data_IF_171853941124
#
_entry.id   IF_171853941124
#
_cell.length_a   1.000
_cell.length_b   1.000
_cell.length_c   1.000
_cell.angle_alpha   90.00
_cell.angle_beta   90.00
_cell.angle_gamma   90.00
#
_symmetry.space_group_name_H-M   'P 1'
#
loop_
_entity.id
_entity.type
_entity.pdbx_description
1 polymer ?
#
# COMPACT_ATOMS: atom_id res chain seq x y z
N UNK A 1 -37.70 65.23 19.58
CA UNK A 1 -37.34 64.37 20.13
C UNK A 1 -36.90 63.13 19.48
N UNK A 2 -36.27 62.76 18.52
CA UNK A 2 -35.99 61.10 17.97
C UNK A 2 -35.68 60.47 19.10
N UNK A 3 -36.38 59.34 19.28
CA UNK A 3 -36.17 58.48 20.51
C UNK A 3 -34.69 57.29 19.38
N UNK A 4 -34.00 57.15 19.40
CA UNK A 4 -33.06 56.17 18.90
C UNK A 4 -32.93 54.69 19.87
N UNK A 5 -33.53 54.20 19.53
CA UNK A 5 -33.70 52.77 19.47
C UNK A 5 -32.70 52.05 19.45
N UNK A 6 -31.93 51.38 20.30
CA UNK A 6 -30.90 50.79 19.89
C UNK A 6 -30.99 48.91 19.85
N UNK A 7 -31.55 48.46 18.93
CA UNK A 7 -31.40 47.17 19.01
C UNK A 7 -30.06 46.20 19.21
N UNK A 8 -29.73 46.38 20.59
CA UNK A 8 -29.12 44.89 20.95
C UNK A 8 -29.11 43.77 19.97
N UNK A 9 -28.81 43.89 19.33
CA UNK A 9 -28.30 42.20 18.18
C UNK A 9 -26.96 42.02 18.89
N UNK A 10 -28.17 40.86 20.58
CA UNK A 10 -27.31 39.71 20.84
C UNK A 10 -26.88 38.67 19.86
N UNK A 11 -26.05 38.70 19.23
CA UNK A 11 -25.46 37.63 18.06
C UNK A 11 -25.30 36.12 19.06
N UNK A 12 -25.96 35.25 18.56
CA UNK A 12 -25.75 34.02 18.08
C UNK A 12 -24.53 33.52 18.16
N UNK A 13 -22.96 34.25 18.69
CA UNK A 13 -21.38 33.33 18.55
C UNK A 13 -21.21 32.22 19.51
N UNK A 14 -21.53 32.41 21.06
CA UNK A 14 -21.62 32.16 21.59
C UNK A 14 -21.86 29.80 21.63
N UNK A 15 -22.98 29.69 21.00
CA UNK A 15 -22.76 28.53 20.60
C UNK A 15 -21.79 27.63 19.16
N UNK A 16 -21.96 28.85 18.48
CA UNK A 16 -20.73 28.12 17.40
C UNK A 16 -19.48 28.01 17.99
N UNK A 17 -19.06 28.83 18.44
CA UNK A 17 -17.30 28.97 19.15
C UNK A 17 -17.30 27.93 20.00
N UNK A 18 -18.40 27.61 21.58
CA UNK A 18 -18.39 26.30 21.80
C UNK A 18 -18.11 24.86 21.15
N UNK A 19 -19.10 24.82 19.69
CA UNK A 19 -18.90 23.69 18.89
C UNK A 19 -17.44 22.94 18.43
N UNK A 20 -17.03 24.48 18.34
CA UNK A 20 -15.60 24.21 17.15
C UNK A 20 -14.61 23.58 18.51
N UNK A 21 -14.69 24.58 19.75
CA UNK A 21 -13.75 24.26 20.55
C UNK A 21 -13.48 22.96 21.30
N UNK A 22 -14.64 22.26 21.39
CA UNK A 22 -14.85 20.41 21.90
C UNK A 22 -13.40 20.22 21.09
N UNK A 23 -13.29 19.05 21.91
CA UNK A 23 -11.77 17.80 21.40
C UNK A 23 -12.40 16.95 20.68
N UNK A 24 -11.89 16.56 19.44
CA UNK A 24 -12.77 15.65 18.50
C UNK A 24 -11.56 14.58 18.10
N UNK A 25 -11.76 13.52 18.22
CA UNK A 25 -10.99 12.36 16.99
C UNK A 25 -11.65 12.37 15.86
N UNK A 26 -10.94 11.58 14.57
CA UNK A 26 -10.92 11.40 13.39
C UNK A 26 -10.07 10.27 13.40
N UNK A 27 -10.34 9.01 12.65
CA UNK A 27 -9.51 8.65 11.35
C UNK A 27 -8.48 9.26 10.53
N UNK A 28 -7.33 9.12 10.74
CA UNK A 28 -6.30 9.16 10.07
C UNK A 28 -6.66 9.71 8.35
N UNK A 29 -6.93 8.50 8.05
CA UNK A 29 -7.57 7.86 6.83
C UNK A 29 -8.80 7.20 6.67
N UNK A 30 -9.94 8.05 5.93
CA UNK A 30 -11.05 7.68 6.88
C UNK A 30 -11.68 7.33 5.10
N UNK A 31 -13.28 6.33 4.81
CA UNK A 31 -13.33 5.90 3.69
C UNK A 31 -12.74 4.80 3.21
N UNK A 32 -12.74 4.73 1.90
CA UNK A 32 -12.41 3.29 0.97
C UNK A 32 -10.96 4.45 0.39
N UNK A 33 -10.25 2.78 0.38
CA UNK A 33 -8.66 3.41 0.20
C UNK A 33 -8.44 2.08 -0.38
N UNK A 34 -7.56 1.96 -1.48
CA UNK A 34 -6.59 0.75 -2.43
C UNK A 34 -5.67 0.52 -2.27
N UNK A 35 -5.10 -0.67 -1.47
CA UNK A 35 -4.17 -0.70 -1.21
C UNK A 35 -3.30 -1.62 -2.43
N UNK A 36 -1.87 -1.39 -3.50
CA UNK A 36 -1.57 -1.81 -4.28
C UNK A 36 -0.41 -2.32 -3.48
N UNK A 37 -0.02 -3.31 -3.54
CA UNK A 37 1.19 -4.23 -2.91
C UNK A 37 1.65 -5.35 -4.00
N UNK A 38 3.12 -5.98 -3.97
CA UNK A 38 3.36 -6.91 -4.00
C UNK A 38 3.92 -8.31 -3.79
N UNK A 39 3.58 -9.28 -3.88
CA UNK A 39 3.61 -10.92 -3.40
C UNK A 39 5.47 -11.12 -3.58
N UNK A 40 6.31 -9.83 -2.47
CA UNK A 40 7.84 -10.01 -2.77
C UNK A 40 8.46 -10.57 -1.14
N UNK A 41 7.95 -10.54 -0.31
CA UNK A 41 8.72 -10.46 0.97
C UNK A 41 8.10 -10.84 2.03
N UNK A 42 8.33 -10.14 3.33
CA UNK A 42 7.84 -10.08 4.17
C UNK A 42 6.26 -9.55 4.24
N UNK A 43 5.65 -10.06 5.51
CA UNK A 43 4.51 -9.02 5.62
C UNK A 43 4.41 -7.40 5.44
N UNK A 44 3.39 -7.00 5.15
CA UNK A 44 3.30 -5.65 4.91
C UNK A 44 2.49 -5.16 6.01
N UNK A 45 2.40 -3.37 6.48
CA UNK A 45 1.97 -2.50 7.63
C UNK A 45 1.17 -1.77 7.15
N UNK A 46 0.50 -1.36 7.78
CA UNK A 46 -0.21 0.12 7.94
C UNK A 46 -0.07 0.72 9.05
N UNK A 47 -0.19 1.72 9.39
CA UNK A 47 -0.09 2.19 10.21
C UNK A 47 -1.23 2.88 10.59
N UNK A 48 -1.98 2.32 11.96
CA UNK A 48 -3.59 2.76 12.60
C UNK A 48 -3.49 4.08 12.99
N UNK A 49 -3.87 4.87 12.80
CA UNK A 49 -3.45 6.27 13.13
C UNK A 49 -5.02 7.36 13.57
N UNK A 50 -4.96 8.45 14.33
CA UNK A 50 -6.08 9.02 14.41
C UNK A 50 -5.62 10.67 14.58
N UNK A 51 -7.02 11.28 14.17
CA UNK A 51 -6.48 13.06 14.13
C UNK A 51 -6.94 13.65 15.46
N UNK A 52 -6.65 14.44 16.06
CA UNK A 52 -7.04 15.26 16.82
C UNK A 52 -7.43 16.49 16.18
N UNK A 53 -8.85 16.82 16.63
CA UNK A 53 -9.37 18.00 16.11
C UNK A 53 -9.85 18.91 17.72
N UNK A 54 -10.18 20.19 17.40
CA UNK A 54 -10.41 21.05 18.19
C UNK A 54 -9.82 22.01 18.99
N UNK A 55 -10.16 22.91 20.15
CA UNK A 55 -8.77 23.42 20.67
C UNK A 55 -8.83 23.14 21.85
N UNK A 56 -9.91 22.38 22.89
CA UNK A 56 -9.62 21.76 24.10
C UNK A 56 -8.99 20.22 23.74
N UNK A 57 -7.87 19.91 24.54
CA UNK A 57 -7.67 18.93 24.63
C UNK A 57 -7.96 17.30 24.25
N UNK A 58 -7.86 16.67 23.80
CA UNK A 58 -8.18 15.38 23.26
C UNK A 58 -7.67 14.30 23.68
N UNK A 59 -8.09 13.60 24.90
CA UNK A 59 -7.47 12.20 25.13
C UNK A 59 -8.71 11.19 25.65
N UNK A 60 -8.09 10.28 25.50
CA UNK A 60 -9.08 8.58 25.75
C UNK A 60 -8.45 7.76 24.89
N UNK A 61 -9.29 6.06 25.14
CA UNK A 61 -8.91 5.25 24.79
C UNK A 61 -9.50 5.02 23.03
N UNK A 62 -8.60 4.77 21.84
CA UNK A 62 -9.15 4.29 20.73
C UNK A 62 -9.10 2.85 20.34
N UNK A 63 -10.29 2.51 19.48
CA UNK A 63 -10.44 0.95 18.99
C UNK A 63 -10.82 0.97 18.11
N UNK A 64 -10.08 0.01 17.14
CA UNK A 64 -10.03 -0.28 15.80
C UNK A 64 -10.66 -2.09 15.36
N UNK A 65 -12.16 -1.77 14.97
CA UNK A 65 -13.35 -3.16 15.01
C UNK A 65 -12.94 -3.86 13.75
N UNK A 66 -13.10 -4.73 13.22
CA UNK A 66 -13.57 -4.67 11.99
C UNK A 66 -15.29 -5.10 11.99
N UNK A 67 -15.67 -4.15 11.26
CA UNK A 67 -17.36 -4.27 11.20
C UNK A 67 -18.22 -4.49 9.78
N UNK A 68 -18.47 -5.82 9.31
CA UNK A 68 -18.94 -6.36 8.57
C UNK A 68 -19.91 -5.36 7.28
N UNK A 69 -21.08 -4.46 8.39
CA UNK A 69 -21.74 -3.57 8.25
C UNK A 69 -21.50 -2.76 7.30
N UNK A 70 -20.39 -2.19 7.60
CA UNK A 70 -19.82 -1.37 6.59
C UNK A 70 -19.37 -1.57 5.53
N UNK A 71 -18.81 -2.90 4.84
CA UNK A 71 -18.69 -3.51 3.82
C UNK A 71 -19.95 -3.74 2.71
N UNK A 72 -21.10 -4.30 3.86
CA UNK A 72 -22.48 -4.45 3.26
C UNK A 72 -23.24 -2.76 2.45
N UNK A 73 -22.75 -1.97 3.57
CA UNK A 73 -22.94 -0.63 3.21
C UNK A 73 -22.23 0.19 1.81
N UNK A 74 -21.13 0.07 1.95
CA UNK A 74 -20.18 0.17 0.75
C UNK A 74 -20.92 -0.01 -0.50
N UNK A 75 -20.85 -2.17 -0.53
CA UNK A 75 -21.83 -2.78 -2.11
C UNK A 75 -22.35 -2.28 -1.77
N UNK A 76 -23.41 -1.92 -0.94
CA UNK A 76 -24.87 -1.57 -1.55
C UNK A 76 -24.92 -0.31 -2.04
N UNK A 77 -24.12 0.89 -1.79
CA UNK A 77 -24.30 1.88 -2.33
C UNK A 77 -23.34 2.22 -3.58
N UNK A 78 -22.41 1.15 -3.71
CA UNK A 78 -21.36 1.26 -5.38
C UNK A 78 -21.67 0.30 -6.27
N UNK A 79 -23.22 -0.52 -6.11
CA UNK A 79 -23.27 -1.82 -6.74
C UNK A 79 -22.57 -2.80 -6.62
N UNK A 80 -21.16 -2.66 -5.58
CA UNK A 80 -20.27 -3.97 -5.54
C UNK A 80 -20.53 -5.20 -4.81
N UNK A 81 -19.59 -5.83 -5.26
CA UNK A 81 -19.71 -7.44 -4.55
C UNK A 81 -18.56 -7.54 -3.84
N UNK A 82 -17.89 -6.71 -3.22
CA UNK A 82 -16.92 -6.52 -2.66
C UNK A 82 -17.09 -8.17 -1.20
N UNK A 83 -15.97 -9.14 -0.94
CA UNK A 83 -16.06 -9.41 0.18
C UNK A 83 -15.20 -9.48 1.56
N UNK A 84 -15.25 -9.77 2.38
CA UNK A 84 -14.77 -9.54 3.77
C UNK A 84 -13.14 -10.20 3.23
N UNK A 85 -12.45 -10.09 3.97
CA UNK A 85 -10.74 -10.30 3.79
C UNK A 85 -10.87 -11.35 5.39
N UNK A 86 -10.50 -12.64 4.76
CA UNK A 86 -10.41 -13.69 5.93
C UNK A 86 -9.20 -13.36 6.86
N UNK A 87 -9.32 -13.39 8.20
CA UNK A 87 -8.91 -13.17 9.33
C UNK A 87 -7.29 -13.64 9.03
N UNK A 88 -7.01 -14.79 8.36
CA UNK A 88 -5.82 -15.56 8.21
C UNK A 88 -4.91 -14.59 7.59
N UNK A 89 -5.51 -13.78 6.87
CA UNK A 89 -4.56 -12.43 6.21
C UNK A 89 -3.65 -11.16 6.85
N UNK A 90 -4.62 -11.11 7.71
CA UNK A 90 -4.22 -9.77 8.25
C UNK A 90 -4.16 -10.40 9.71
N UNK A 91 -3.56 -9.40 10.45
CA UNK A 91 -3.23 -8.85 12.40
C UNK A 91 -3.11 -7.82 12.43
N UNK A 92 -4.43 -7.49 13.18
CA UNK A 92 -4.27 -5.62 13.61
C UNK A 92 -3.58 -5.80 15.13
N UNK A 93 -2.25 -5.26 15.19
CA UNK A 93 -1.18 -4.60 15.98
C UNK A 93 -2.28 -3.64 17.25
N UNK A 94 -2.04 -3.97 18.48
CA UNK A 94 -2.40 -3.08 19.08
C UNK A 94 -3.86 -2.01 18.97
N UNK A 95 -4.80 -3.67 18.44
CA UNK A 95 -6.57 -2.52 18.10
C UNK A 95 -7.15 -1.22 18.79
N UNK A 96 -6.60 -1.71 20.41
CA UNK A 96 -6.70 -0.86 21.18
C UNK A 96 -5.63 -0.29 22.11
N UNK A 97 -5.17 1.27 21.94
CA UNK A 97 -4.45 2.57 22.27
C UNK A 97 -5.04 3.46 22.70
N UNK A 98 -4.37 4.18 24.15
CA UNK A 98 -4.47 5.22 24.84
C UNK A 98 -4.14 6.48 24.16
N UNK A 99 -5.01 7.67 24.07
CA UNK A 99 -4.78 8.97 23.46
C UNK A 99 -4.21 9.75 24.32
N UNK A 100 -3.17 10.28 24.64
CA UNK A 100 -2.69 11.26 26.10
C UNK A 100 -3.44 12.50 25.91
N UNK A 101 -3.57 13.32 26.55
CA UNK A 101 -3.96 15.01 26.29
C UNK A 101 -3.02 15.81 25.85
N UNK A 102 -3.59 16.77 25.09
CA UNK A 102 -2.00 17.54 24.37
C UNK A 102 -1.32 16.85 23.33
N UNK A 103 0.04 17.08 23.19
CA UNK A 103 0.84 16.45 22.28
C UNK A 103 0.54 16.84 21.04
N UNK A 104 1.14 15.68 20.16
CA UNK A 104 0.56 15.80 18.71
C UNK A 104 -0.13 15.62 17.81
N UNK A 105 -1.08 16.33 17.29
CA UNK A 105 -2.38 16.27 16.45
C UNK A 105 -2.64 15.09 15.88
N UNK A 106 -1.69 14.29 15.25
CA UNK A 106 -1.95 13.05 14.91
C UNK A 106 -0.99 11.81 15.74
N UNK A 107 -1.93 10.96 15.79
CA UNK A 107 -1.21 9.52 17.53
C UNK A 107 -1.30 8.63 16.32
N UNK A 108 -0.27 7.63 16.40
CA UNK A 108 -0.22 6.31 15.51
C UNK A 108 0.31 5.19 16.71
N UNK A 109 -0.93 4.56 17.32
CA UNK A 109 -1.10 3.42 18.05
C UNK A 109 -1.10 2.18 17.62
N UNK A 110 -1.64 1.73 16.82
CA UNK A 110 -1.69 0.59 16.38
C UNK A 110 -1.29 -0.09 14.45
N UNK A 111 -1.05 -0.77 14.13
CA UNK A 111 -0.98 -1.41 12.96
C UNK A 111 -1.99 -2.05 12.47
N UNK A 112 -2.11 -2.34 11.26
CA UNK A 112 -2.45 -3.39 10.39
C UNK A 112 -1.21 -4.39 9.90
N UNK A 113 -1.11 -5.78 10.01
CA UNK A 113 0.22 -6.21 9.31
C UNK A 113 -0.65 -7.32 8.33
N UNK A 114 -0.65 -6.92 6.96
CA UNK A 114 -1.30 -8.02 6.57
C UNK A 114 -0.25 -9.01 5.40
N UNK A 115 -1.06 -9.87 4.46
CA UNK A 115 -0.39 -10.78 4.32
C UNK A 115 -0.14 -11.06 2.63
N UNK A 116 0.65 -10.43 1.82
CA UNK A 116 0.34 -10.37 0.28
C UNK A 116 -0.19 -10.98 -0.45
N UNK A 117 1.27 -12.59 -0.02
CA UNK A 117 0.70 -14.13 -0.67
C UNK A 117 -0.20 -14.36 -0.35
N UNK A 118 -0.75 -14.61 0.91
CA UNK A 118 -2.34 -14.92 1.25
C UNK A 118 -3.88 -14.23 0.78
N UNK A 119 -3.27 -12.57 0.20
CA UNK A 119 -4.31 -12.32 -0.40
C UNK A 119 -4.44 -12.55 -1.33
N UNK A 120 -3.07 -13.24 -2.50
CA UNK A 120 -2.84 -13.26 -3.86
C UNK A 120 -3.73 -15.46 -4.06
N UNK A 121 -3.24 -15.78 -3.05
CA UNK A 121 -3.93 -17.13 -3.05
C UNK A 121 -5.18 -16.87 -3.37
N UNK A 122 -6.41 -16.14 -2.79
CA UNK A 122 -7.48 -16.01 -2.75
C UNK A 122 -7.79 -15.37 -3.59
N UNK A 123 -7.08 -14.47 -4.44
CA UNK A 123 -7.97 -13.80 -5.69
C UNK A 123 -6.77 -13.84 -7.35
N UNK A 124 -5.76 -14.17 -6.84
CA UNK A 124 -4.94 -13.67 -7.77
C UNK A 124 -4.10 -12.01 -7.92
N UNK A 125 -2.87 -12.07 -9.59
CA UNK A 125 -3.46 -10.56 -9.65
C UNK A 125 -4.04 -9.80 -10.06
N UNK A 126 -3.85 -8.57 -9.54
CA UNK A 126 -4.69 -7.48 -10.29
C UNK A 126 -6.20 -7.15 -9.67
N UNK A 127 -6.65 -8.19 -8.91
CA UNK A 127 -7.74 -8.37 -8.87
C UNK A 127 -8.44 -7.70 -7.61
N UNK A 128 -9.44 -6.25 -7.52
CA UNK A 128 -9.91 -6.17 -6.49
C UNK A 128 -11.11 -6.98 -5.62
N UNK A 129 -10.95 -8.21 -5.07
CA UNK A 129 -12.06 -8.70 -4.49
C UNK A 129 -12.22 -8.63 -2.80
N UNK A 130 -11.83 -8.29 -2.26
CA UNK A 130 -11.12 -8.57 -0.65
C UNK A 130 -11.27 -6.98 0.17
N UNK A 131 -11.69 -6.40 0.98
CA UNK A 131 -12.16 -5.66 1.38
C UNK A 131 -11.98 -5.66 3.06
N UNK A 132 -10.97 -5.30 3.89
CA UNK A 132 -11.26 -5.27 5.55
C UNK A 132 -11.38 -3.77 6.03
N UNK A 133 -13.42 -3.93 6.25
CA UNK A 133 -14.05 -3.08 6.51
C UNK A 133 -13.31 -2.62 8.29
N UNK A 134 -12.59 -1.74 8.76
CA UNK A 134 -12.78 -1.10 9.84
C UNK A 134 -13.56 0.03 10.69
N UNK A 135 -14.20 -0.43 11.64
CA UNK A 135 -14.87 0.87 12.44
C UNK A 135 -13.87 1.11 13.53
N UNK A 136 -13.69 2.75 13.72
CA UNK A 136 -13.16 3.30 14.87
C UNK A 136 -13.86 3.55 15.80
N UNK A 137 -13.79 3.84 16.92
CA UNK A 137 -14.52 4.30 18.25
C UNK A 137 -13.64 4.85 18.86
N UNK A 138 -14.07 5.39 20.23
CA UNK A 138 -13.45 6.67 21.49
C UNK A 138 -13.89 5.75 22.45
N UNK A 139 -13.68 6.16 23.66
CA UNK A 139 -13.63 6.33 25.00
C UNK A 139 -13.46 7.92 25.01
N UNK A 140 -13.96 8.52 25.78
CA UNK A 140 -13.22 10.03 26.51
C UNK A 140 -13.68 10.93 25.22
N UNK A 141 -12.96 11.14 24.48
CA UNK A 141 -12.76 12.28 23.63
C UNK A 141 -14.03 11.67 22.27
N UNK A 142 -15.21 12.54 22.16
CA UNK A 142 -16.00 11.86 21.19
C UNK A 142 -15.52 11.65 19.49
N UNK A 143 -15.76 10.58 18.81
CA UNK A 143 -15.43 10.66 17.32
C UNK A 143 -16.49 11.75 16.38
N UNK A 144 -15.54 12.01 15.26
CA UNK A 144 -16.17 12.18 14.14
C UNK A 144 -17.27 11.71 13.42
N UNK A 145 -18.19 11.91 13.28
CA UNK A 145 -19.34 10.54 12.60
C UNK A 145 -18.94 10.51 11.43
N UNK A 146 -18.68 11.36 10.76
CA UNK A 146 -18.32 11.32 9.12
C UNK A 146 -16.85 10.52 9.16
N UNK A 147 -16.08 10.21 9.64
CA UNK A 147 -14.77 10.04 10.15
C UNK A 147 -14.27 8.92 10.76
N UNK A 148 -15.49 7.98 10.95
CA UNK A 148 -15.46 7.09 11.76
C UNK A 148 -14.72 5.30 11.19
N UNK A 149 -14.90 5.31 9.56
CA UNK A 149 -15.43 4.24 8.87
C UNK A 149 -13.84 3.90 7.91
N UNK A 150 -13.04 3.06 8.03
CA UNK A 150 -12.07 2.78 7.11
C UNK A 150 -11.78 1.49 6.69
N UNK A 151 -11.90 1.73 5.46
CA UNK A 151 -12.43 0.43 4.45
C UNK A 151 -10.81 0.38 3.57
N UNK A 152 -10.21 -0.69 3.79
CA UNK A 152 -8.77 -0.98 2.77
C UNK A 152 -9.09 -2.14 2.03
N UNK A 153 -9.40 -2.13 0.65
CA UNK A 153 -9.36 -2.69 -0.48
C UNK A 153 -7.81 -3.05 -0.90
N UNK A 154 -7.62 -4.75 -1.21
CA UNK A 154 -6.45 -4.86 -1.85
C UNK A 154 -6.30 -5.59 -2.92
N UNK A 155 -5.16 -5.04 -3.17
CA UNK A 155 -4.97 -5.32 -4.74
C UNK A 155 -3.36 -6.16 -4.90
N UNK A 156 -2.86 -7.02 -5.68
CA UNK A 156 -2.15 -7.81 -5.32
C UNK A 156 -1.20 -7.45 -6.82
N UNK A 157 -0.21 -6.83 -7.09
CA UNK A 157 0.64 -6.45 -8.17
C UNK A 157 1.54 -7.71 -8.83
N UNK A 158 1.80 -7.98 -9.87
CA UNK A 158 2.60 -8.99 -10.36
C UNK A 158 4.16 -7.80 -10.52
N UNK A 159 4.65 -8.40 -9.26
CA UNK A 159 6.23 -8.14 -9.27
C UNK A 159 7.00 -8.88 -10.67
N UNK A 160 7.13 -7.72 -11.44
CA UNK A 160 7.93 -8.23 -12.93
C UNK A 160 10.06 -8.12 -12.76
N UNK A 161 10.56 -8.52 -12.92
CA UNK A 161 11.92 -8.37 -13.21
C UNK A 161 12.07 -8.56 -14.99
N UNK A 162 12.54 -7.56 -15.74
CA UNK A 162 12.85 -8.03 -16.55
C UNK A 162 14.40 -7.35 -17.42
N UNK A 163 14.51 -7.63 -18.41
CA UNK A 163 15.90 -7.07 -19.21
C UNK A 163 15.10 -5.69 -19.96
N UNK A 164 16.05 -4.53 -19.49
CA UNK A 164 15.80 -3.52 -20.27
C UNK A 164 15.70 -3.63 -21.65
N UNK A 165 16.37 -4.59 -22.63
CA UNK A 165 16.69 -4.76 -23.97
C UNK A 165 16.89 -6.44 -24.35
N UNK A 166 16.10 -7.02 -25.14
CA UNK A 166 15.90 -8.36 -25.43
C UNK A 166 16.61 -8.64 -26.62
N UNK A 167 17.50 -7.88 -27.41
CA UNK A 167 18.08 -8.47 -28.40
C UNK A 167 19.47 -7.18 -28.55
N UNK A 168 20.38 -7.92 -29.22
CA UNK A 168 21.56 -6.47 -30.04
C UNK A 168 22.59 -8.14 -30.29
N UNK A 169 23.54 -7.26 -31.49
CA UNK A 169 24.70 -8.04 -31.58
C UNK A 169 25.47 -7.42 -30.63
N UNK A 170 26.86 -8.31 -30.10
CA UNK A 170 27.99 -8.37 -29.39
C UNK A 170 28.87 -8.71 -30.37
N UNK A 171 29.78 -7.74 -30.56
CA UNK A 171 31.06 -7.98 -31.33
C UNK A 171 32.19 -8.02 -30.70
N UNK A 172 32.69 -9.16 -30.74
CA UNK A 172 34.39 -9.50 -29.43
C UNK A 172 35.35 -9.45 -30.34
N UNK A 173 35.93 -8.11 -30.16
CA UNK A 173 37.54 -7.51 -30.79
C UNK A 173 38.55 -8.73 -30.32
N UNK A 174 38.83 -9.56 -31.97
CA UNK A 174 39.94 -10.36 -31.39
C UNK A 174 41.27 -10.22 -30.36
N UNK A 175 41.62 -11.24 -29.81
CA UNK A 175 42.87 -10.85 -29.05
C UNK A 175 42.33 -10.44 -27.83
N UNK A 176 41.07 -9.87 -27.30
CA UNK A 176 40.66 -9.31 -25.99
C UNK A 176 40.86 -10.66 -25.32
N UNK A 177 40.80 -10.44 -23.49
CA UNK A 177 40.95 -11.71 -22.83
C UNK A 177 39.06 -11.39 -22.28
N UNK A 178 38.85 -10.53 -22.41
CA UNK A 178 37.43 -10.41 -21.76
C UNK A 178 37.09 -9.34 -22.52
N UNK A 179 35.87 -9.36 -23.15
CA UNK A 179 34.41 -8.38 -23.59
C UNK A 179 33.12 -8.22 -22.89
N UNK A 180 33.13 -7.07 -21.90
CA UNK A 180 31.81 -7.15 -20.79
C UNK A 180 30.70 -6.54 -21.56
N UNK A 181 29.71 -7.24 -21.41
CA UNK A 181 28.53 -6.93 -21.95
C UNK A 181 27.33 -6.62 -20.62
N UNK A 182 27.26 -5.28 -20.65
CA UNK A 182 25.61 -4.99 -19.72
C UNK A 182 24.66 -5.63 -20.30
N UNK A 183 24.00 -6.13 -19.05
CA UNK A 183 22.89 -6.43 -18.99
C UNK A 183 22.05 -5.57 -18.33
N UNK A 184 20.89 -4.64 -18.95
CA UNK A 184 20.46 -3.98 -17.61
C UNK A 184 19.22 -4.28 -17.09
N UNK A 185 18.43 -4.82 -16.28
CA UNK A 185 17.32 -5.23 -15.90
C UNK A 185 16.86 -3.51 -15.18
N UNK A 186 15.23 -4.08 -15.83
CA UNK A 186 13.87 -2.92 -15.19
C UNK A 186 13.10 -4.03 -14.08
N UNK A 187 13.17 -3.43 -13.27
CA UNK A 187 11.73 -4.00 -12.01
C UNK A 187 10.70 -2.74 -12.12
N UNK A 188 9.31 -3.90 -12.07
CA UNK A 188 8.08 -2.77 -12.33
C UNK A 188 7.24 -2.04 -10.90
N UNK A 189 8.50 -2.06 -10.37
CA UNK A 189 7.75 -1.98 -8.70
C UNK A 189 8.96 -1.12 -7.68
N UNK A 190 8.49 -0.01 -6.94
CA UNK A 190 9.40 0.43 -6.55
C UNK A 190 10.13 -0.62 -4.85
N UNK A 191 11.33 -1.16 -4.83
CA UNK A 191 11.51 -2.66 -3.94
C UNK A 191 12.04 -1.44 -2.30
N UNK A 192 11.16 -1.92 -1.64
CA UNK A 192 11.12 -1.65 -0.22
C UNK A 192 12.17 -2.40 0.59
N UNK A 193 13.28 -3.42 -0.13
CA UNK A 193 14.66 -4.13 0.53
C UNK A 193 15.12 -4.63 -0.62
N UNK A 194 16.44 -4.67 -0.33
CA UNK A 194 17.66 -5.49 -1.91
C UNK A 194 16.82 -6.51 -1.90
N UNK A 195 17.05 -6.71 -3.05
CA UNK A 195 16.69 -7.41 -4.37
C UNK A 195 17.82 -8.26 -5.05
N UNK A 196 18.08 -9.64 -4.65
CA UNK A 196 18.94 -10.51 -5.68
C UNK A 196 18.35 -11.07 -6.86
N UNK A 197 18.79 -10.77 -7.95
CA UNK A 197 18.66 -11.03 -8.87
C UNK A 197 19.13 -12.36 -10.06
N UNK A 198 19.33 -13.40 -10.23
CA UNK A 198 20.35 -14.36 -10.71
C UNK A 198 20.13 -14.87 -12.03
N UNK A 199 20.85 -14.25 -12.70
CA UNK A 199 20.52 -14.36 -14.52
C UNK A 199 20.84 -16.14 -15.31
N UNK A 200 19.94 -16.50 -15.48
CA UNK A 200 20.47 -18.36 -16.04
C UNK A 200 20.28 -18.20 -17.92
N UNK A 201 21.43 -18.63 -18.40
CA UNK A 201 21.28 -18.86 -20.16
C UNK A 201 19.98 -20.03 -20.29
N UNK A 202 19.74 -20.05 -20.86
CA UNK A 202 18.25 -20.67 -21.52
C UNK A 202 19.36 -21.34 -22.32
N UNK A 203 19.24 -22.70 -22.20
CA UNK A 203 20.29 -23.63 -23.21
C UNK A 203 19.90 -23.65 -24.92
N UNK A 204 20.66 -24.68 -25.33
CA UNK A 204 20.28 -25.11 -26.78
C UNK A 204 18.48 -25.32 -27.04
N UNK A 205 17.65 -25.65 -26.40
CA UNK A 205 16.50 -26.05 -26.95
C UNK A 205 15.50 -24.43 -27.26
N UNK A 206 16.01 -23.38 -26.37
CA UNK A 206 15.74 -22.18 -26.40
C UNK A 206 15.79 -21.33 -28.14
N UNK A 207 17.29 -21.74 -28.18
CA UNK A 207 18.13 -21.01 -29.43
C UNK A 207 17.70 -22.22 -30.57
N UNK A 208 17.07 -23.28 -30.51
CA UNK A 208 16.47 -23.87 -31.52
C UNK A 208 15.37 -23.61 -31.91
N UNK A 209 14.37 -23.49 -30.75
CA UNK A 209 13.26 -22.56 -31.18
C UNK A 209 13.02 -21.36 -31.79
N UNK A 210 14.26 -20.35 -31.21
CA UNK A 210 14.17 -19.01 -31.64
C UNK A 210 14.85 -19.26 -33.56
N UNK A 211 15.70 -20.26 -33.90
CA UNK A 211 16.14 -20.43 -35.07
C UNK A 211 15.02 -20.82 -36.43
N UNK A 212 14.16 -21.81 -35.32
CA UNK A 212 13.23 -22.29 -36.38
C UNK A 212 11.71 -20.79 -36.67
N UNK A 213 11.65 -20.53 -34.96
CA UNK A 213 10.56 -19.26 -35.46
C UNK A 213 11.04 -18.01 -36.52
N UNK A 214 12.13 -17.78 -36.32
CA UNK A 214 12.86 -16.88 -36.93
C UNK A 214 13.64 -17.24 -38.63
N UNK A 215 13.86 -18.31 -39.07
CA UNK A 215 14.77 -18.88 -40.33
C UNK A 215 16.34 -18.36 -40.24
N UNK A 216 16.69 -18.56 -38.87
CA UNK A 216 17.94 -18.03 -38.12
C UNK A 216 18.59 -19.43 -37.58
N UNK A 217 20.14 -19.17 -37.62
CA UNK A 217 21.12 -20.83 -37.69
C UNK A 217 21.64 -20.47 -36.31
N UNK A 218 21.33 -19.72 -35.56
CA UNK A 218 22.34 -19.12 -34.15
C UNK A 218 22.38 -20.56 -33.67
N UNK A 219 24.00 -20.70 -32.74
CA UNK A 219 24.40 -21.55 -31.93
C UNK A 219 24.71 -21.18 -30.78
N UNK A 220 24.02 -21.78 -29.63
CA UNK A 220 24.04 -20.78 -28.60
C UNK A 220 26.31 -21.05 -27.84
N UNK A 221 25.95 -20.15 -27.28
CA UNK A 221 27.51 -20.11 -26.81
C UNK A 221 27.38 -20.65 -25.21
N UNK A 222 28.80 -21.41 -25.70
CA UNK A 222 28.87 -22.40 -24.32
C UNK A 222 29.34 -22.07 -23.22
N UNK A 223 29.18 -22.48 -22.21
CA UNK A 223 29.17 -22.07 -20.73
C UNK A 223 30.55 -21.29 -20.40
N UNK A 224 31.46 -22.38 -20.79
CA UNK A 224 32.92 -21.62 -20.77
C UNK A 224 33.10 -20.30 -21.16
N UNK A 225 32.62 -19.80 -22.11
CA UNK A 225 32.66 -18.45 -23.06
C UNK A 225 32.18 -17.13 -21.84
N UNK A 226 31.12 -17.32 -20.99
CA UNK A 226 30.37 -16.32 -20.47
C UNK A 226 30.42 -16.33 -18.63
N UNK A 227 30.19 -15.79 -18.13
CA UNK A 227 30.15 -15.65 -16.70
C UNK A 227 28.80 -14.78 -16.49
N UNK A 228 27.68 -15.21 -15.40
CA UNK A 228 26.67 -14.47 -15.42
C UNK A 228 26.46 -14.38 -13.69
N UNK A 229 26.94 -13.01 -13.03
CA UNK A 229 26.70 -12.72 -12.41
C UNK A 229 25.55 -12.54 -11.39
N UNK A 230 25.41 -12.99 -10.01
CA UNK A 230 24.60 -12.22 -9.20
C UNK A 230 24.28 -10.54 -9.06
N UNK A 231 22.84 -10.19 -9.49
CA UNK A 231 22.84 -8.71 -9.00
C UNK A 231 22.18 -8.37 -8.03
N UNK A 232 22.48 -7.46 -7.11
CA UNK A 232 21.94 -7.07 -5.98
C UNK A 232 21.09 -5.86 -6.45
N UNK A 233 19.99 -5.69 -6.47
CA UNK A 233 18.82 -4.07 -6.78
C UNK A 233 19.00 -3.69 -5.22
N UNK A 234 19.44 -2.68 -4.96
CA UNK A 234 19.75 -1.95 -3.81
C UNK A 234 17.75 -1.47 -3.50
N UNK A 235 18.04 -1.03 -1.87
CA UNK A 235 16.05 -0.66 -1.94
C UNK A 235 16.33 0.65 -1.90
N UNK A 236 14.94 1.40 -2.59
CA UNK A 236 14.87 2.46 -3.15
C UNK A 236 15.34 2.63 -4.80
N UNK A 237 15.98 1.53 -5.37
CA UNK A 237 16.13 1.65 -6.68
C UNK A 237 15.32 0.95 -7.61
N UNK A 238 14.83 1.03 -9.16
CA UNK A 238 14.57 1.02 -9.98
C UNK A 238 15.07 0.61 -11.50
#
# INVERSE_FOLDING_TARGET
>A
PCLLAFLCITSCVEDVDNERSKGMFSASQSGFTTIEVYDLGPLNKIDLSIAKAGLEDAGGTVTFSVEQSLLDSLNNADGTAYQLLPSECYTIENATYDVTSGGDRRVTGGSLVYDPHKIYNLCGFDELKYVLPLQVSSTGTPMNSDRTAVLYGFIVKEAIVRLASTGGDFVVEGGATTSPMNLNTEISFENEWDLTTTFAAKGADYVDHYNSANSTYYIPLPSDFYTLPDVTIAKGKA
#
